data_IF_200069518154
#
_entry.id   IF_200069518154
#
_cell.length_a   1.000
_cell.length_b   1.000
_cell.length_c   1.000
_cell.angle_alpha   90.00
_cell.angle_beta   90.00
_cell.angle_gamma   90.00
#
_symmetry.space_group_name_H-M   'P 1'
#
loop_
_entity.id
_entity.type
_entity.pdbx_description
1 polymer ?
#
# COMPACT_ATOMS: atom_id res chain seq x y z
N UNK A 1 -20.88 10.76 10.55
CA UNK A 1 -21.02 11.64 9.50
C UNK A 1 -20.36 10.78 8.33
N UNK A 2 -20.65 10.48 6.95
CA UNK A 2 -20.01 9.79 6.16
C UNK A 2 -19.52 10.98 5.10
N UNK A 3 -18.39 9.91 4.93
CA UNK A 3 -16.93 11.20 3.60
C UNK A 3 -17.69 10.28 2.31
N UNK A 4 -18.69 9.90 1.87
CA UNK A 4 -19.17 9.68 1.09
C UNK A 4 -19.48 10.52 -0.12
N UNK A 5 -18.72 11.31 -0.98
CA UNK A 5 -18.92 12.55 -1.86
C UNK A 5 -18.30 13.83 -1.63
N UNK A 6 -17.53 13.54 -0.07
CA UNK A 6 -17.23 15.12 0.40
C UNK A 6 -15.70 15.23 0.11
N UNK A 7 -14.61 14.23 -0.74
CA UNK A 7 -13.41 14.48 -0.90
C UNK A 7 -13.41 14.09 -2.62
N UNK A 8 -12.19 14.58 -2.76
CA UNK A 8 -11.94 13.77 -4.31
C UNK A 8 -10.62 13.76 -4.18
N UNK A 9 -10.10 12.54 -4.77
CA UNK A 9 -8.58 12.53 -5.52
C UNK A 9 -8.47 13.38 -6.27
N UNK A 10 -7.22 14.65 -6.83
CA UNK A 10 -7.14 15.76 -7.18
C UNK A 10 -5.65 15.52 -8.02
N UNK A 11 -4.96 14.98 -7.70
CA UNK A 11 -3.96 15.05 -7.84
C UNK A 11 -2.84 13.63 -7.89
N UNK A 12 -2.05 13.10 -8.72
CA UNK A 12 -1.16 11.82 -8.20
C UNK A 12 0.02 12.16 -8.81
N UNK A 13 1.33 12.06 -8.49
CA UNK A 13 2.30 11.95 -8.85
C UNK A 13 2.95 10.07 -8.37
N UNK A 14 3.62 9.27 -9.63
CA UNK A 14 4.46 8.17 -9.61
C UNK A 14 6.16 9.30 -9.60
N UNK A 15 7.31 8.72 -8.68
CA UNK A 15 8.16 9.43 -8.89
C UNK A 15 9.32 8.27 -9.85
N UNK A 16 9.52 8.68 -11.14
CA UNK A 16 10.63 7.60 -11.96
C UNK A 16 11.46 6.99 -10.91
N UNK A 17 12.53 7.64 -10.47
CA UNK A 17 13.37 6.67 -9.82
C UNK A 17 13.14 5.31 -9.28
N UNK A 18 13.68 4.72 -9.54
CA UNK A 18 14.07 3.21 -8.69
C UNK A 18 15.63 2.96 -7.92
N UNK A 19 16.19 3.71 -8.21
CA UNK A 19 17.37 3.77 -7.34
C UNK A 19 18.12 5.16 -7.07
N UNK A 20 17.75 5.81 -5.65
CA UNK A 20 17.88 7.17 -5.40
C UNK A 20 19.42 7.34 -5.18
N UNK A 21 20.16 7.44 -5.80
CA UNK A 21 21.81 7.39 -5.16
C UNK A 21 22.54 8.92 -4.84
N UNK A 22 21.43 9.29 -5.33
CA UNK A 22 21.82 10.74 -5.60
C UNK A 22 20.62 11.54 -5.01
N UNK A 23 19.77 11.37 -4.57
CA UNK A 23 18.50 12.37 -3.53
C UNK A 23 18.83 11.22 -2.69
N UNK A 24 17.82 12.54 -1.71
CA UNK A 24 18.09 12.51 -0.04
C UNK A 24 16.54 12.39 0.16
N UNK A 25 16.08 11.54 1.35
CA UNK A 25 14.88 11.01 1.46
C UNK A 25 13.55 12.36 1.05
N UNK A 26 13.88 13.18 1.99
CA UNK A 26 13.77 14.78 2.29
C UNK A 26 13.07 15.38 0.63
N UNK A 27 13.77 14.87 -0.21
CA UNK A 27 14.04 15.34 -1.58
C UNK A 27 12.85 14.68 -2.08
N UNK A 28 12.96 13.33 -2.46
CA UNK A 28 12.00 12.24 -2.70
C UNK A 28 10.84 12.81 -2.85
N UNK A 29 10.33 12.77 -1.46
CA UNK A 29 9.03 13.69 -0.98
C UNK A 29 8.26 14.82 -1.52
N UNK A 30 9.48 16.05 -1.39
CA UNK A 30 9.35 17.17 -1.89
C UNK A 30 9.33 17.28 -3.39
N UNK A 31 9.73 16.47 -4.40
CA UNK A 31 9.94 16.34 -5.88
C UNK A 31 8.45 15.76 -6.13
N UNK A 32 8.05 14.50 -4.96
CA UNK A 32 6.55 14.03 -5.22
C UNK A 32 5.68 14.70 -4.85
N UNK A 33 5.88 15.84 -4.08
CA UNK A 33 4.84 16.49 -3.74
C UNK A 33 4.55 17.32 -5.11
N UNK A 34 5.58 18.00 -5.44
CA UNK A 34 5.28 19.39 -6.79
C UNK A 34 4.99 18.25 -7.73
N UNK A 35 5.27 17.15 -7.81
CA UNK A 35 4.61 16.02 -9.36
C UNK A 35 3.12 16.72 -9.11
N UNK A 36 2.60 16.15 -7.95
CA UNK A 36 1.03 15.57 -8.03
C UNK A 36 0.45 16.81 -7.72
N UNK A 37 0.87 18.28 -7.13
CA UNK A 37 0.38 19.74 -7.20
C UNK A 37 0.46 19.99 -8.70
N UNK A 38 1.50 19.84 -9.32
CA UNK A 38 1.44 20.06 -10.84
C UNK A 38 0.35 18.93 -12.01
N UNK A 39 0.35 18.00 -11.23
CA UNK A 39 -0.84 17.41 -11.87
C UNK A 39 -2.12 17.86 -11.22
N UNK A 40 -2.36 18.19 -10.00
CA UNK A 40 -3.82 18.80 -9.49
C UNK A 40 -4.11 20.30 -10.42
N UNK A 41 -2.70 21.24 -10.81
CA UNK A 41 -2.95 22.62 -11.23
C UNK A 41 -3.29 23.37 -9.97
N UNK A 42 -2.04 22.71 -8.88
CA UNK A 42 -2.10 23.54 -7.73
C UNK A 42 -0.95 24.20 -6.99
N UNK A 43 -0.66 24.75 -6.06
CA UNK A 43 0.61 24.67 -5.52
C UNK A 43 0.82 24.96 -4.29
N UNK A 44 2.21 24.62 -3.68
CA UNK A 44 2.35 24.36 -1.97
C UNK A 44 1.75 25.75 -0.94
N UNK A 45 1.26 26.81 -2.27
CA UNK A 45 0.48 27.50 -0.92
C UNK A 45 -1.13 27.60 -1.10
N UNK A 46 -1.46 26.25 -1.78
CA UNK A 46 -2.85 26.03 -1.56
C UNK A 46 -2.98 24.75 -0.66
N UNK A 47 -2.19 24.00 -0.47
CA UNK A 47 -2.17 23.08 0.64
C UNK A 47 -2.31 23.40 2.29
N UNK A 48 -3.27 22.99 2.96
CA UNK A 48 -2.92 23.51 3.95
C UNK A 48 -3.99 21.87 5.03
N UNK A 49 -3.48 20.56 4.29
CA UNK A 49 -3.66 19.96 5.46
C UNK A 49 -2.17 18.69 4.74
N UNK A 50 -1.50 18.10 6.00
CA UNK A 50 -0.44 17.21 5.77
C UNK A 50 -0.48 16.15 6.34
N UNK A 51 -0.13 14.68 5.07
CA UNK A 51 -0.30 13.50 5.78
C UNK A 51 0.78 12.59 5.51
N UNK A 52 1.59 12.05 6.03
CA UNK A 52 3.00 11.20 5.88
C UNK A 52 2.79 10.33 7.14
N UNK A 53 3.53 9.19 6.76
CA UNK A 53 3.81 7.92 7.57
C UNK A 53 5.32 7.99 8.27
N UNK A 54 5.84 7.23 9.00
CA UNK A 54 7.22 6.43 9.57
C UNK A 54 8.60 6.89 8.66
N UNK A 55 7.98 7.11 7.19
CA UNK A 55 9.39 6.66 6.30
C UNK A 55 9.80 8.32 6.44
N UNK A 56 9.04 9.50 6.81
CA UNK A 56 9.88 10.66 7.10
C UNK A 56 10.73 11.00 7.73
N UNK A 57 11.83 11.91 7.35
CA UNK A 57 13.35 12.04 8.10
C UNK A 57 12.89 12.82 9.48
N UNK A 58 13.65 12.97 10.21
CA UNK A 58 14.26 13.54 11.46
C UNK A 58 13.03 13.74 12.59
N UNK A 59 12.25 14.70 12.64
CA UNK A 59 10.91 14.33 13.36
C UNK A 59 9.70 14.09 12.48
N UNK A 60 9.52 13.76 11.56
CA UNK A 60 9.05 12.65 10.91
C UNK A 60 8.24 14.04 10.40
N UNK A 61 7.19 13.74 9.89
CA UNK A 61 6.06 15.00 9.05
C UNK A 61 6.45 15.95 8.95
N UNK A 62 6.86 16.74 10.82
CA UNK A 62 7.14 17.92 11.44
C UNK A 62 8.36 18.59 10.15
N UNK A 63 9.48 17.87 10.29
CA UNK A 63 10.70 17.97 9.02
C UNK A 63 10.03 18.36 7.93
N UNK A 64 9.66 17.83 7.26
CA UNK A 64 9.07 17.92 5.97
C UNK A 64 8.12 18.98 5.44
N UNK A 65 7.33 19.50 6.55
CA UNK A 65 6.18 20.78 6.50
C UNK A 65 7.48 22.36 6.42
N UNK A 66 8.64 21.93 7.32
CA UNK A 66 9.63 23.08 7.28
C UNK A 66 10.38 22.32 5.92
N UNK A 67 10.90 21.59 5.13
CA UNK A 67 11.51 21.64 4.31
C UNK A 67 10.76 21.83 2.70
N UNK A 68 9.50 21.79 3.30
CA UNK A 68 8.52 22.05 2.17
C UNK A 68 8.25 23.62 2.77
N UNK A 69 8.48 23.65 3.59
CA UNK A 69 7.56 25.28 3.53
C UNK A 69 5.90 25.60 3.87
N UNK A 70 5.58 24.87 3.93
CA UNK A 70 4.18 24.58 3.79
C UNK A 70 3.54 25.02 5.41
N UNK A 71 2.33 25.51 5.26
CA UNK A 71 1.60 26.20 6.07
C UNK A 71 0.35 25.49 6.20
N UNK A 72 0.18 25.06 7.59
CA UNK A 72 -0.82 23.87 7.43
C UNK A 72 -1.80 24.15 8.87
N UNK A 73 -2.98 23.48 8.75
CA UNK A 73 -4.30 24.08 9.07
C UNK A 73 -4.41 22.58 10.11
N UNK A 74 -3.82 21.44 9.64
CA UNK A 74 -4.50 19.73 9.57
C UNK A 74 -2.95 19.17 9.72
N UNK A 75 -2.43 18.38 10.48
CA UNK A 75 -1.14 17.21 9.90
C UNK A 75 -1.51 15.74 10.76
N UNK A 76 -1.61 14.88 10.00
CA UNK A 76 -1.60 13.44 10.62
C UNK A 76 -0.52 12.55 10.21
N UNK A 77 0.09 11.78 11.20
CA UNK A 77 0.92 11.21 11.20
C UNK A 77 1.01 9.84 11.71
N UNK A 78 -0.13 9.17 11.05
CA UNK A 78 -0.56 7.81 11.34
C UNK A 78 0.13 6.74 10.50
N UNK A 79 0.53 5.68 11.56
CA UNK A 79 1.78 4.81 11.22
C UNK A 79 1.05 3.00 11.22
N UNK A 80 0.93 2.21 10.13
CA UNK A 80 0.59 1.39 10.05
C UNK A 80 1.26 0.25 8.63
N UNK A 81 1.94 0.82 8.88
CA UNK A 81 3.12 0.23 7.19
C UNK A 81 2.95 0.80 5.78
N UNK A 82 2.87 -0.18 5.01
CA UNK A 82 2.93 0.54 3.30
C UNK A 82 1.41 0.89 3.37
N UNK A 83 0.66 0.16 4.28
CA UNK A 83 -0.70 0.61 4.22
C UNK A 83 -1.15 2.28 4.42
N UNK A 84 -0.31 2.59 5.53
CA UNK A 84 -0.79 3.91 5.74
C UNK A 84 -1.30 4.64 4.83
N UNK A 85 -0.70 4.92 3.60
CA UNK A 85 -0.71 6.44 3.01
C UNK A 85 -2.22 5.71 1.76
N UNK A 86 -3.11 4.52 1.69
CA UNK A 86 -4.18 4.16 1.68
C UNK A 86 -5.02 4.55 2.53
N UNK A 87 -5.06 4.62 3.81
CA UNK A 87 -5.61 5.04 5.30
C UNK A 87 -5.78 6.75 5.04
N UNK A 88 -4.81 7.13 4.76
CA UNK A 88 -4.12 8.65 5.00
C UNK A 88 -5.52 9.20 4.33
N UNK A 89 -6.00 8.72 2.58
CA UNK A 89 -6.89 8.90 1.62
C UNK A 89 -8.07 9.03 2.43
N UNK A 90 -8.48 8.05 3.12
CA UNK A 90 -9.82 8.27 4.36
C UNK A 90 -9.59 9.03 5.48
N UNK A 91 -8.65 9.62 6.38
CA UNK A 91 -8.31 10.47 6.99
C UNK A 91 -7.97 12.08 6.51
N UNK A 92 -7.77 11.98 5.26
CA UNK A 92 -7.43 13.48 4.48
C UNK A 92 -9.54 13.58 4.15
N UNK A 93 -10.15 12.53 3.78
CA UNK A 93 -11.38 12.70 2.92
C UNK A 93 -12.03 13.31 5.01
N UNK A 94 -12.15 12.63 5.72
CA UNK A 94 -12.40 12.70 7.08
C UNK A 94 -12.39 14.35 7.31
N UNK A 95 -11.18 14.83 7.84
CA UNK A 95 -10.35 15.80 7.71
C UNK A 95 -11.10 16.75 6.96
N UNK A 96 -11.36 16.39 5.64
CA UNK A 96 -11.87 17.95 4.51
C UNK A 96 -13.60 17.73 5.33
N UNK A 97 -13.87 16.47 5.32
CA UNK A 97 -15.83 16.97 5.67
C UNK A 97 -15.79 17.27 6.95
N UNK A 98 -15.26 17.25 7.76
CA UNK A 98 -14.84 18.29 9.07
C UNK A 98 -14.62 19.29 8.92
N UNK A 99 -14.20 19.81 7.85
CA UNK A 99 -13.77 21.51 7.73
C UNK A 99 -12.44 21.56 8.33
N UNK A 100 -11.27 20.61 8.29
CA UNK A 100 -9.81 20.98 9.14
C UNK A 100 -9.23 21.93 7.70
N UNK A 101 -9.42 20.72 6.80
CA UNK A 101 -8.45 21.31 5.53
C UNK A 101 -9.48 21.33 4.69
N UNK A 102 -8.58 21.84 3.20
CA UNK A 102 -9.41 21.58 2.07
C UNK A 102 -8.46 21.60 0.82
N UNK A 103 -7.44 21.21 1.13
CA UNK A 103 -6.32 20.96 -0.14
C UNK A 103 -5.46 20.26 0.98
N UNK A 104 -5.41 18.33 0.67
CA UNK A 104 -4.64 17.78 1.65
C UNK A 104 -3.66 16.79 0.73
N UNK A 105 -2.18 17.41 0.90
CA UNK A 105 -1.07 16.24 0.73
C UNK A 105 -0.95 14.99 1.07
N UNK A 106 -0.91 14.29 0.58
CA UNK A 106 -0.17 12.93 1.08
C UNK A 106 1.20 12.66 0.13
N UNK A 107 2.27 11.94 0.94
CA UNK A 107 3.42 11.93 0.19
C UNK A 107 4.11 10.54 1.31
N UNK A 108 4.39 9.91 0.15
CA UNK A 108 5.48 8.11 0.39
C UNK A 108 6.62 8.02 -0.47
N UNK A 109 7.89 8.18 0.36
CA UNK A 109 9.06 7.99 -0.48
C UNK A 109 9.84 6.76 0.35
N UNK A 110 11.28 5.99 -0.16
CA UNK A 110 11.71 5.76 0.65
C UNK A 110 13.13 5.06 -0.07
N UNK A 111 14.04 4.53 0.20
CA UNK A 111 15.60 4.28 -0.47
C UNK A 111 15.91 3.38 -0.22
N UNK A 112 15.38 2.25 0.27
CA UNK A 112 15.62 0.92 0.71
C UNK A 112 16.87 0.72 0.23
N UNK A 113 16.88 0.75 -1.77
CA UNK A 113 17.76 -0.08 -2.51
C UNK A 113 19.24 0.93 -2.22
N UNK A 114 19.32 1.93 -2.09
CA UNK A 114 20.00 2.63 -2.26
C UNK A 114 20.74 2.33 -0.71
N UNK A 115 20.03 2.43 0.31
CA UNK A 115 20.33 1.99 1.30
C UNK A 115 21.26 0.54 1.71
N UNK A 116 21.08 -0.20 0.45
CA UNK A 116 21.58 -1.81 0.13
C UNK A 116 20.83 -2.67 0.80
N UNK A 117 19.67 -2.50 0.66
CA UNK A 117 18.68 -3.47 1.25
C UNK A 117 17.96 -4.02 0.03
N UNK A 118 18.07 -5.90 0.02
CA UNK A 118 17.89 -6.71 -1.36
C UNK A 118 16.48 -7.82 -0.95
N UNK A 119 15.53 -8.09 -1.83
CA UNK A 119 14.90 -9.03 -1.73
C UNK A 119 14.83 -9.95 -0.93
N UNK A 120 14.27 -10.15 0.36
CA UNK A 120 13.93 -11.15 1.25
C UNK A 120 15.13 -10.94 2.33
N UNK A 121 15.91 -9.65 2.53
CA UNK A 121 16.79 -9.49 3.69
C UNK A 121 16.39 -8.32 4.72
N UNK A 122 15.20 -7.62 4.35
CA UNK A 122 14.81 -6.71 5.34
C UNK A 122 14.39 -7.19 6.49
N UNK A 123 14.61 -6.65 7.20
CA UNK A 123 14.65 -7.33 9.20
C UNK A 123 13.21 -6.71 9.63
N UNK A 124 12.46 -7.41 10.27
CA UNK A 124 11.57 -7.15 11.27
C UNK A 124 12.16 -5.87 12.68
N UNK A 125 12.03 -4.88 11.64
CA UNK A 125 12.09 -3.62 13.06
C UNK A 125 11.23 -3.75 14.31
N UNK A 126 11.97 -4.30 15.49
CA UNK A 126 10.89 -4.59 16.58
C UNK A 126 11.80 -2.94 17.73
N UNK A 127 11.10 -2.11 18.00
CA UNK A 127 11.31 -1.14 19.25
C UNK A 127 12.20 -2.38 20.13
N UNK A 128 12.99 -1.76 21.23
CA UNK A 128 13.84 -2.68 22.14
C UNK A 128 12.77 -3.30 22.98
N UNK A 129 11.70 -2.07 23.20
CA UNK A 129 10.76 -2.28 24.25
C UNK A 129 9.41 -2.77 23.83
N UNK A 130 9.19 -3.38 21.92
CA UNK A 130 8.14 -3.88 21.96
C UNK A 130 7.73 -5.44 22.40
N UNK A 131 6.65 -6.42 22.96
CA UNK A 131 6.63 -7.26 23.56
C UNK A 131 6.97 -8.21 23.13
N UNK A 132 6.99 -8.71 21.73
CA UNK A 132 7.29 -9.61 21.56
C UNK A 132 8.95 -9.97 20.99
N UNK A 133 9.74 -8.90 20.99
CA UNK A 133 11.02 -9.13 20.73
C UNK A 133 12.01 -10.25 22.01
N UNK A 134 11.04 -10.77 22.97
CA UNK A 134 11.94 -11.63 24.34
C UNK A 134 11.26 -12.89 23.05
N UNK A 135 10.41 -13.20 22.22
CA UNK A 135 10.00 -14.56 22.11
C UNK A 135 10.01 -14.68 20.43
N UNK A 136 9.71 -13.72 19.69
CA UNK A 136 10.66 -13.96 18.29
C UNK A 136 11.58 -13.20 17.72
N UNK A 137 12.29 -12.61 18.29
CA UNK A 137 13.73 -12.13 17.86
C UNK A 137 14.70 -13.26 18.00
N UNK A 138 14.84 -13.39 18.88
CA UNK A 138 15.29 -15.10 19.27
C UNK A 138 16.10 -15.80 17.67
N UNK A 139 15.18 -15.91 17.17
CA UNK A 139 14.58 -16.98 15.73
C UNK A 139 14.94 -16.04 14.75
N UNK A 140 15.25 -14.70 14.42
CA UNK A 140 15.62 -14.24 13.32
C UNK A 140 14.73 -13.82 12.44
N UNK A 141 13.64 -13.64 12.84
CA UNK A 141 12.48 -13.66 11.75
C UNK A 141 13.23 -12.44 10.79
N UNK A 142 12.76 -12.64 9.47
CA UNK A 142 12.68 -11.31 8.53
C UNK A 142 10.95 -11.16 8.16
N UNK A 143 10.92 -10.14 7.19
CA UNK A 143 9.62 -9.92 6.66
C UNK A 143 9.14 -11.16 5.77
N UNK A 144 10.08 -11.33 5.25
CA UNK A 144 9.47 -12.70 4.15
C UNK A 144 8.86 -14.06 4.75
N UNK A 145 9.98 -14.08 6.10
CA UNK A 145 9.57 -15.62 7.00
C UNK A 145 8.20 -15.25 7.49
N UNK A 146 7.74 -14.26 7.94
CA UNK A 146 6.28 -14.22 8.35
C UNK A 146 5.70 -14.21 7.45
N UNK A 147 5.27 -13.94 6.61
CA UNK A 147 4.86 -13.76 5.04
C UNK A 147 4.40 -15.01 4.27
N UNK A 148 5.63 -16.04 4.79
CA UNK A 148 6.17 -17.42 4.33
C UNK A 148 5.27 -18.38 5.51
N UNK A 149 5.16 -17.91 6.80
CA UNK A 149 4.32 -18.75 7.51
C UNK A 149 2.80 -18.48 7.56
N UNK A 150 2.25 -17.53 7.00
CA UNK A 150 1.27 -17.31 6.42
C UNK A 150 0.74 -17.91 5.00
N UNK A 151 1.83 -18.17 3.72
CA UNK A 151 1.21 -18.93 2.98
C UNK A 151 1.43 -20.54 3.53
N UNK A 152 2.62 -21.05 4.09
CA UNK A 152 2.60 -21.94 4.78
C UNK A 152 1.02 -22.62 5.51
N UNK A 153 0.33 -21.91 6.31
CA UNK A 153 -0.85 -21.97 7.10
C UNK A 153 -1.92 -22.49 6.01
N UNK A 154 -2.18 -20.96 4.98
CA UNK A 154 -3.43 -20.97 4.20
C UNK A 154 -3.03 -22.84 3.09
N UNK A 155 -1.92 -23.02 2.79
CA UNK A 155 -1.75 -24.23 2.54
C UNK A 155 -2.14 -25.55 2.92
N UNK A 156 -1.48 -25.21 4.47
CA UNK A 156 -2.04 -26.72 5.32
C UNK A 156 -3.55 -26.53 5.38
N UNK A 157 -4.55 -25.30 5.18
CA UNK A 157 -5.64 -25.23 5.61
C UNK A 157 -6.60 -25.43 4.62
N UNK A 158 -6.28 -25.14 3.61
CA UNK A 158 -7.03 -24.90 2.10
C UNK A 158 -6.36 -25.88 1.04
N UNK A 159 -5.28 -25.81 1.06
CA UNK A 159 -4.85 -26.78 -0.33
C UNK A 159 -4.52 -25.79 -1.40
N UNK A 160 -3.88 -24.73 -0.74
CA UNK A 160 -3.43 -23.51 -1.81
C UNK A 160 -2.50 -24.07 -2.54
N UNK A 161 -1.89 -24.06 -3.67
CA UNK A 161 -0.45 -24.69 -4.10
C UNK A 161 0.41 -23.54 -4.31
N UNK A 162 1.82 -23.35 -4.38
CA UNK A 162 2.49 -22.28 -5.59
C UNK A 162 2.22 -21.91 -6.46
N UNK A 163 1.81 -22.38 -7.51
CA UNK A 163 1.20 -22.68 -8.81
C UNK A 163 0.16 -21.34 -8.91
N UNK A 164 -0.47 -21.50 -7.77
CA UNK A 164 -1.65 -20.78 -7.72
C UNK A 164 -1.39 -19.67 -7.29
N UNK A 165 -0.69 -19.53 -6.28
CA UNK A 165 0.43 -18.24 -6.33
C UNK A 165 0.76 -17.60 -6.84
N UNK A 166 1.45 -18.31 -8.10
CA UNK A 166 2.53 -17.91 -8.88
C UNK A 166 1.37 -17.17 -9.79
N UNK A 167 0.45 -17.93 -10.20
CA UNK A 167 -0.55 -16.53 -10.99
C UNK A 167 -0.95 -14.86 -10.73
N UNK A 168 -0.86 -15.05 -9.72
CA UNK A 168 -0.78 -13.54 -8.91
C UNK A 168 0.62 -12.94 -9.65
N UNK A 169 1.62 -13.50 -9.71
CA UNK A 169 2.68 -13.13 -10.55
C UNK A 169 2.64 -12.82 -11.57
N UNK A 170 1.95 -13.48 -12.47
CA UNK A 170 2.07 -14.02 -13.61
C UNK A 170 1.09 -12.44 -14.29
N UNK A 171 0.26 -12.33 -13.35
CA UNK A 171 -1.02 -11.29 -13.67
C UNK A 171 -0.37 -9.88 -13.38
N UNK A 172 0.54 -9.84 -12.61
CA UNK A 172 1.17 -8.64 -11.74
C UNK A 172 1.93 -8.46 -13.12
N UNK A 173 2.82 -9.23 -13.84
CA UNK A 173 4.01 -9.08 -14.64
C UNK A 173 3.56 -8.57 -16.18
N UNK A 174 1.80 -9.16 -16.27
CA UNK A 174 1.24 -8.55 -17.50
C UNK A 174 0.97 -7.04 -17.18
N UNK A 175 0.42 -6.72 -16.13
CA UNK A 175 -0.02 -5.29 -15.78
C UNK A 175 1.45 -4.55 -15.72
N UNK A 176 2.27 -4.80 -15.38
CA UNK A 176 3.92 -3.90 -15.12
C UNK A 176 4.29 -3.64 -16.91
N UNK A 177 4.17 -4.44 -17.96
CA UNK A 177 4.88 -4.41 -19.17
C UNK A 177 4.13 -2.65 -19.87
N UNK A 178 3.11 -2.60 -19.48
CA UNK A 178 2.42 -0.91 -19.61
C UNK A 178 2.91 -0.30 -19.04
N UNK A 179 3.64 -0.17 -17.81
CA UNK A 179 4.30 0.96 -16.46
C UNK A 179 5.46 0.97 -17.30
N UNK A 180 5.62 2.26 -17.65
CA UNK A 180 6.93 2.56 -17.73
C UNK A 180 8.08 2.75 -16.42
N UNK A 181 7.63 2.90 -15.66
CA UNK A 181 8.20 2.91 -13.92
C UNK A 181 8.63 1.91 -13.69
N UNK A 182 7.57 0.09 -14.55
CA UNK A 182 7.86 -0.72 -13.76
C UNK A 182 9.52 -1.40 -13.98
N UNK A 183 10.20 -1.81 -12.53
CA UNK A 183 11.44 -2.13 -12.45
C UNK A 183 11.30 -3.59 -13.49
N UNK A 184 10.72 -4.23 -13.43
CA UNK A 184 10.19 -5.74 -13.91
C UNK A 184 9.22 -5.89 -14.60
N UNK A 185 9.28 -5.26 -16.20
CA UNK A 185 8.77 -5.40 -17.41
C UNK A 185 8.22 -6.83 -18.41
N UNK A 186 9.17 -7.70 -18.17
CA UNK A 186 8.77 -9.00 -18.54
C UNK A 186 7.88 -9.44 -17.72
N UNK A 187 7.28 -10.20 -18.99
CA UNK A 187 6.07 -10.99 -18.31
C UNK A 187 6.68 -12.95 -18.00
N UNK A 188 5.93 -13.24 -17.13
CA UNK A 188 6.69 -13.88 -16.60
C UNK A 188 5.20 -15.21 -16.80
N UNK A 189 6.16 -16.31 -16.78
CA UNK A 189 5.02 -18.06 -16.85
C UNK A 189 5.35 -18.21 -15.32
N UNK A 190 4.10 -19.33 -14.82
CA UNK A 190 4.21 -20.03 -13.61
C UNK A 190 5.09 -20.96 -13.53
N UNK A 191 5.99 -21.39 -14.37
CA UNK A 191 6.93 -22.12 -14.41
C UNK A 191 8.07 -21.12 -13.95
N UNK A 192 8.35 -20.25 -14.21
CA UNK A 192 9.33 -19.15 -14.24
C UNK A 192 9.52 -18.53 -12.36
N UNK A 193 7.96 -18.42 -12.12
CA UNK A 193 8.03 -18.46 -10.57
C UNK A 193 7.82 -18.90 -9.36
N UNK A 194 7.52 -19.88 -10.01
CA UNK A 194 7.78 -21.96 -9.25
C UNK A 194 9.31 -22.15 -8.89
N UNK A 195 10.08 -21.89 -9.77
CA UNK A 195 11.73 -22.44 -9.98
C UNK A 195 12.14 -21.70 -9.81
N UNK A 196 11.83 -19.87 -9.74
CA UNK A 196 12.49 -19.13 -8.88
C UNK A 196 13.29 -19.17 -7.74
N UNK A 197 14.52 -18.86 -7.15
CA UNK A 197 15.45 -19.04 -6.12
C UNK A 197 14.50 -19.17 -4.74
N UNK A 198 14.37 -19.78 -3.74
CA UNK A 198 13.69 -20.07 -2.66
C UNK A 198 14.32 -19.00 -1.75
N UNK A 199 13.39 -17.88 -1.40
CA UNK A 199 13.82 -17.40 -0.61
C UNK A 199 13.27 -17.15 1.67
N UNK A 200 11.80 -17.82 1.64
CA UNK A 200 11.76 -18.55 2.76
C UNK A 200 10.52 -19.52 1.84
N UNK A 201 10.82 -20.73 2.26
CA UNK A 201 9.39 -21.94 2.23
C UNK A 201 7.97 -21.69 2.92
N UNK A 202 7.42 -21.39 1.71
CA UNK A 202 7.01 -21.59 0.45
C UNK A 202 7.32 -20.53 -0.27
N UNK A 203 7.78 -19.59 -0.12
CA UNK A 203 7.77 -18.03 -1.24
C UNK A 203 8.91 -18.59 -1.95
N UNK A 204 9.15 -18.17 -2.93
CA UNK A 204 10.22 -18.19 -4.19
C UNK A 204 10.47 -16.79 -4.40
N UNK A 205 11.73 -16.36 -5.21
CA UNK A 205 12.02 -14.51 -4.90
C UNK A 205 11.14 -14.11 -6.24
N UNK A 206 10.14 -14.82 -6.64
CA UNK A 206 9.18 -14.02 -7.92
C UNK A 206 7.72 -13.84 -6.92
N UNK A 207 7.72 -14.31 -5.59
CA UNK A 207 6.67 -14.73 -5.06
C UNK A 207 6.74 -12.87 -4.28
N UNK A 208 7.98 -12.56 -4.27
CA UNK A 208 8.05 -10.87 -3.30
C UNK A 208 8.22 -10.06 -3.72
N UNK A 209 7.68 -9.17 -3.48
CA UNK A 209 7.60 -7.83 -4.39
C UNK A 209 9.36 -7.38 -4.31
N UNK A 210 9.52 -6.36 -5.22
CA UNK A 210 10.96 -5.96 -5.72
C UNK A 210 11.44 -4.77 -5.10
N UNK A 211 12.39 -4.50 -4.06
CA UNK A 211 13.26 -3.77 -3.48
C UNK A 211 13.75 -2.43 -4.42
N UNK A 212 12.69 -1.77 -4.04
CA UNK A 212 12.73 -0.43 -5.41
C UNK A 212 12.89 1.06 -4.09
N UNK A 213 13.66 2.18 -4.62
CA UNK A 213 13.54 3.73 -4.26
C UNK A 213 12.31 4.13 -5.26
N UNK A 214 11.78 5.35 -4.71
CA UNK A 214 10.97 6.10 -4.80
C UNK A 214 10.29 6.56 -4.16
N UNK A 215 9.43 7.14 -4.66
CA UNK A 215 8.15 7.72 -3.61
C UNK A 215 6.78 8.34 -4.87
N UNK A 216 5.82 9.05 -4.04
CA UNK A 216 4.70 8.55 -4.60
C UNK A 216 3.87 10.12 -3.91
N UNK A 217 2.89 10.74 -4.45
CA UNK A 217 2.24 11.68 -3.85
C UNK A 217 0.41 11.76 -4.40
N UNK A 218 -0.26 12.29 -3.26
CA UNK A 218 -1.71 12.30 -3.75
C UNK A 218 -2.21 13.67 -3.05
N UNK A 219 -3.05 14.24 -4.40
CA UNK A 219 -3.75 15.80 -3.75
C UNK A 219 -5.54 15.03 -3.49
N UNK A 220 -5.67 15.30 -2.36
CA UNK A 220 -7.08 15.36 -1.93
C UNK A 220 -7.51 16.48 -1.66
N UNK A 221 -8.59 17.41 -2.42
CA UNK A 221 -9.23 18.12 -1.90
C UNK A 221 -10.91 17.76 -1.46
N UNK A 222 -11.50 19.29 -1.01
CA UNK A 222 -12.44 19.80 -0.95
C UNK A 222 -13.56 19.37 -2.38
N UNK A 223 -15.18 19.38 -2.29
CA UNK A 223 -15.68 19.56 -3.31
C UNK A 223 -15.66 20.69 -4.04
N UNK A 224 -15.43 22.07 -2.67
CA UNK A 224 -15.48 23.63 -3.58
C UNK A 224 -14.15 23.76 -4.43
N UNK A 225 -13.01 23.56 -3.80
CA UNK A 225 -11.74 23.20 -4.74
C UNK A 225 -11.66 22.29 -5.69
N UNK A 226 -12.22 21.20 -5.59
CA UNK A 226 -12.24 20.24 -6.76
C UNK A 226 -13.09 20.88 -7.88
N UNK A 227 -14.36 21.54 -8.22
CA UNK A 227 -14.88 22.47 -8.75
C UNK A 227 -13.83 23.41 -9.87
N UNK A 228 -12.89 23.97 -9.12
CA UNK A 228 -12.17 24.73 -9.90
C UNK A 228 -11.22 24.17 -10.56
N UNK A 229 -10.95 23.20 -10.43
CA UNK A 229 -10.09 22.34 -11.39
C UNK A 229 -9.92 21.49 -12.54
N UNK A 230 -8.93 21.67 -13.60
CA UNK A 230 -9.65 21.31 -15.00
C UNK A 230 -9.64 19.86 -15.26
N UNK A 231 -8.95 19.05 -14.72
CA UNK A 231 -8.68 17.57 -14.70
C UNK A 231 -9.81 16.85 -14.11
N UNK A 232 -9.49 15.48 -14.67
CA UNK A 232 -11.04 14.27 -14.02
C UNK A 232 -10.28 14.07 -12.71
N UNK A 233 -11.75 14.08 -12.03
CA UNK A 233 -11.54 13.76 -10.65
C UNK A 233 -11.95 12.31 -10.40
N UNK A 234 -11.29 12.15 -9.12
CA UNK A 234 -11.87 10.62 -8.14
C UNK A 234 -12.49 10.86 -7.34
N UNK A 235 -13.57 10.75 -7.13
CA UNK A 235 -14.25 11.08 -5.74
C UNK A 235 -14.43 9.78 -4.85
N UNK A 236 -13.87 10.18 -3.81
CA UNK A 236 -13.85 9.29 -2.43
C UNK A 236 -15.17 9.35 -1.65
N UNK A 237 -15.30 7.97 -1.95
CA UNK A 237 -16.83 7.25 -1.47
C UNK A 237 -16.85 6.58 -0.37
N UNK A 238 -16.44 5.87 -0.23
CA UNK A 238 -15.81 5.29 1.48
C UNK A 238 -14.70 4.82 1.66
N UNK A 239 -14.15 4.76 3.09
CA UNK A 239 -13.04 3.94 3.59
C UNK A 239 -13.22 2.92 4.84
N UNK A 240 -12.32 2.36 4.74
CA UNK A 240 -12.26 1.26 6.04
C UNK A 240 -10.82 1.27 6.74
N UNK A 241 -10.61 0.92 8.22
CA UNK A 241 -9.60 0.66 8.37
C UNK A 241 -9.74 -0.59 9.72
N UNK A 242 -9.05 -0.97 10.00
CA UNK A 242 -9.10 -2.23 11.30
C UNK A 242 -7.72 -2.43 11.68
N UNK A 243 -7.13 -2.57 12.27
CA UNK A 243 -6.13 -3.50 13.03
C UNK A 243 -6.64 -4.80 13.22
N UNK A 244 -5.90 -5.78 12.36
CA UNK A 244 -5.58 -7.14 13.30
C UNK A 244 -5.09 -7.41 14.22
N UNK A 245 -5.15 -7.67 15.73
CA UNK A 245 -4.62 -8.25 16.83
C UNK A 245 -4.14 -9.54 16.80
N UNK A 246 -3.39 -9.61 17.58
CA UNK A 246 -2.58 -10.98 17.59
C UNK A 246 -3.51 -12.01 19.01
N UNK A 247 -4.45 -11.24 19.08
CA UNK A 247 -5.11 -12.21 20.15
C UNK A 247 -4.43 -13.05 21.27
N UNK A 248 -3.30 -12.19 21.78
CA UNK A 248 -2.73 -13.07 23.01
C UNK A 248 -1.77 -14.12 22.69
N UNK A 249 -1.31 -14.25 21.31
CA UNK A 249 -0.24 -15.30 20.56
C UNK A 249 -1.44 -16.40 20.08
N UNK A 250 -2.41 -16.54 20.20
CA UNK A 250 -3.09 -17.31 19.06
C UNK A 250 -4.01 -16.39 17.67
N UNK A 251 -2.85 -15.99 17.26
CA UNK A 251 -3.27 -15.43 15.65
C UNK A 251 -3.59 -16.14 14.91
N UNK A 252 -4.50 -15.87 13.73
CA UNK A 252 -4.90 -16.90 12.78
C UNK A 252 -4.36 -16.35 11.83
N UNK A 253 -3.19 -16.98 10.81
CA UNK A 253 -2.34 -16.47 9.59
C UNK A 253 -2.90 -16.48 8.76
N UNK A 254 -4.22 -16.66 8.39
CA UNK A 254 -4.98 -16.73 7.09
C UNK A 254 -6.13 -15.74 6.31
N UNK A 255 -6.20 -14.91 8.07
CA UNK A 255 -6.67 -13.59 7.18
C UNK A 255 -5.90 -12.25 7.49
N UNK A 256 -6.20 -11.01 7.31
CA UNK A 256 -5.82 -9.60 7.41
C UNK A 256 -6.46 -8.66 7.87
N UNK A 257 -6.47 -8.04 8.33
CA UNK A 257 -7.65 -6.57 8.43
C UNK A 257 -8.54 -6.48 7.65
N UNK A 258 -8.53 -6.37 6.24
CA UNK A 258 -9.77 -6.11 5.48
C UNK A 258 -10.88 -6.75 5.56
N UNK A 259 -10.81 -8.30 6.72
CA UNK A 259 -12.33 -9.08 6.73
C UNK A 259 -12.73 -7.68 7.75
N UNK A 260 -12.40 -6.69 7.89
CA UNK A 260 -13.64 -5.78 8.70
C UNK A 260 -13.83 -4.23 8.28
N UNK A 261 -12.25 -4.09 7.43
CA UNK A 261 -12.01 -2.29 7.09
C UNK A 261 -12.79 -2.85 5.63
N UNK A 262 -12.26 -4.06 5.15
CA UNK A 262 -13.38 -3.68 3.57
C UNK A 262 -15.25 -3.70 3.48
N UNK A 263 -15.60 -4.65 4.27
CA UNK A 263 -17.61 -4.26 4.52
C UNK A 263 -17.43 -2.64 4.97
N UNK A 264 -16.49 -2.15 6.03
CA UNK A 264 -16.80 -0.71 6.69
C UNK A 264 -16.69 0.04 5.49
N UNK A 265 -15.73 0.23 4.21
CA UNK A 265 -15.37 0.49 3.22
C UNK A 265 -16.51 0.60 1.88
N UNK A 266 -17.29 -0.46 2.09
CA UNK A 266 -18.60 -0.94 1.00
C UNK A 266 -19.48 -0.82 1.26
N UNK A 267 -19.96 -0.46 2.85
CA UNK A 267 -20.95 -0.18 3.42
C UNK A 267 -21.30 1.26 2.94
N UNK A 268 -20.11 2.05 3.79
CA UNK A 268 -20.15 3.73 3.50
C UNK A 268 -20.09 4.04 1.97
N UNK A 269 -19.93 3.29 1.24
CA UNK A 269 -19.78 3.62 -0.51
C UNK A 269 -21.13 3.01 -1.14
N UNK A 270 -21.70 2.31 -0.20
CA UNK A 270 -22.99 1.97 -1.07
C UNK A 270 -23.04 0.89 -1.92
N UNK A 271 -21.69 0.11 -2.02
CA UNK A 271 -21.39 -0.80 -3.38
C UNK A 271 -21.29 -2.21 -2.52
N UNK A 272 -21.08 -3.04 -3.43
CA UNK A 272 -20.37 -5.15 -3.09
C UNK A 272 -19.42 -4.51 -3.39
N UNK A 273 -18.69 -6.20 -3.63
CA UNK A 273 -17.33 -6.17 -3.94
C UNK A 273 -17.86 -7.05 -5.67
N UNK A 274 -18.75 -7.27 -6.18
CA UNK A 274 -18.88 -7.26 -7.55
C UNK A 274 -19.38 -6.27 -7.94
N UNK A 275 -19.45 -5.03 -7.82
CA UNK A 275 -19.78 -4.03 -7.87
C UNK A 275 -18.01 -3.27 -8.60
N UNK A 276 -17.45 -3.60 -8.33
CA UNK A 276 -16.20 -3.09 -7.81
C UNK A 276 -15.58 -3.75 -9.81
N UNK A 277 -15.06 -2.52 -10.23
CA UNK A 277 -14.07 -3.29 -12.05
C UNK A 277 -12.93 -3.59 -11.68
N UNK A 278 -11.89 -2.18 -10.71
CA UNK A 278 -10.96 -2.18 -10.94
C UNK A 278 -10.44 -2.38 -9.35
N UNK A 279 -9.47 -3.09 -9.13
CA UNK A 279 -8.88 -2.97 -7.54
C UNK A 279 -7.69 -3.39 -7.58
N UNK A 280 -6.70 -2.47 -6.65
CA UNK A 280 -5.87 -1.93 -6.86
C UNK A 280 -5.34 -2.75 -5.32
N UNK A 281 -4.89 -3.75 -5.33
CA UNK A 281 -4.31 -4.44 -4.13
C UNK A 281 -2.64 -4.31 -3.47
N UNK A 282 -2.56 -4.47 -2.52
CA UNK A 282 -1.27 -4.53 -1.89
C UNK A 282 -0.13 -5.52 -2.50
N UNK A 283 0.35 -5.57 -3.03
CA UNK A 283 1.18 -7.03 -3.39
C UNK A 283 2.87 -7.20 -2.25
N UNK A 284 2.83 -6.79 -1.58
CA UNK A 284 4.21 -7.36 -0.48
C UNK A 284 4.68 -8.50 -1.15
N UNK A 285 3.61 -9.57 -1.26
CA UNK A 285 4.17 -10.68 -1.31
C UNK A 285 2.87 -11.35 -2.23
N UNK A 286 2.74 -12.55 -2.66
CA UNK A 286 1.81 -13.41 -3.49
C UNK A 286 0.39 -13.57 -2.36
N UNK A 287 1.12 -14.11 -1.54
CA UNK A 287 0.05 -14.78 -0.24
C UNK A 287 -0.65 -13.24 0.25
N UNK A 288 -0.09 -12.20 0.44
CA UNK A 288 -0.94 -11.07 0.68
C UNK A 288 -1.76 -10.86 -0.19
N UNK A 289 -1.83 -10.62 -1.57
CA UNK A 289 -3.28 -10.56 -2.57
C UNK A 289 -3.90 -11.59 -2.30
N UNK A 290 -3.78 -12.90 -2.52
CA UNK A 290 -4.53 -14.20 -2.32
C UNK A 290 -5.68 -13.93 -1.30
N UNK A 291 -5.29 -13.49 0.18
CA UNK A 291 -5.63 -13.12 1.14
C UNK A 291 -6.32 -11.69 1.16
N UNK A 292 -5.96 -11.02 0.72
CA UNK A 292 -7.33 -9.87 0.84
C UNK A 292 -7.99 -9.87 -0.35
N UNK A 293 -7.64 -11.02 -1.57
CA UNK A 293 -9.61 -10.87 -2.21
C UNK A 293 -9.93 -11.53 -1.97
N UNK A 294 -9.52 -12.56 -0.76
CA UNK A 294 -10.64 -13.41 0.03
C UNK A 294 -10.95 -12.50 1.49
N UNK A 295 -10.61 -11.82 1.64
CA UNK A 295 -10.92 -11.49 3.31
C UNK A 295 -12.20 -9.88 2.47
N UNK A 296 -11.81 -9.31 1.45
CA UNK A 296 -12.37 -8.45 0.95
C UNK A 296 -13.98 -8.90 0.12
N UNK A 297 -14.14 -10.25 -0.07
CA UNK A 297 -15.41 -10.88 -0.38
C UNK A 297 -15.31 -10.97 -2.36
N UNK A 298 -13.93 -10.59 -2.57
CA UNK A 298 -14.08 -10.89 -4.23
C UNK A 298 -14.31 -12.49 -4.67
N UNK A 299 -13.92 -13.25 -3.63
CA UNK A 299 -14.37 -14.84 -3.42
C UNK A 299 -14.47 -15.36 -1.95
N UNK A 300 -14.74 -16.40 -1.87
CA UNK A 300 -15.15 -17.16 -0.40
C UNK A 300 -13.36 -18.02 -0.16
N UNK A 301 -13.30 -17.88 1.18
CA UNK A 301 -12.11 -18.10 2.18
C UNK A 301 -11.82 -19.36 1.64
N UNK A 302 -10.90 -19.35 1.51
CA UNK A 302 -10.09 -20.89 0.76
C UNK A 302 -10.10 -21.13 -0.46
N UNK A 303 -10.39 -20.20 -1.07
CA UNK A 303 -10.70 -20.07 -2.63
C UNK A 303 -10.43 -19.02 -3.45
N UNK A 304 -9.40 -18.52 -2.85
CA UNK A 304 -8.76 -17.58 -3.17
C UNK A 304 -7.29 -18.61 -4.53
N UNK A 305 -6.99 -19.07 -3.81
CA UNK A 305 -6.05 -20.15 -5.01
C UNK A 305 -7.03 -20.44 -6.41
N UNK A 306 -8.24 -21.00 -6.56
CA UNK A 306 -8.85 -21.14 -8.17
C UNK A 306 -8.88 -19.41 -8.16
N UNK A 307 -9.68 -18.76 -7.99
CA UNK A 307 -9.88 -17.64 -8.20
C UNK A 307 -8.85 -16.71 -9.33
N UNK A 308 -7.41 -17.03 -8.48
CA UNK A 308 -6.04 -15.85 -9.20
C UNK A 308 -5.78 -17.27 -10.58
N UNK A 309 -6.15 -18.58 -10.35
CA UNK A 309 -5.57 -19.51 -11.59
C UNK A 309 -6.20 -19.03 -13.24
N UNK A 310 -5.61 -19.20 -13.75
CA UNK A 310 -5.56 -19.48 -15.25
C UNK A 310 -5.63 -18.23 -16.22
N UNK A 311 -5.31 -17.20 -15.61
CA UNK A 311 -4.96 -16.00 -15.67
C UNK A 311 -6.43 -15.03 -15.84
N UNK A 312 -7.12 -15.32 -14.33
CA UNK A 312 -8.20 -14.68 -14.12
C UNK A 312 -7.91 -12.97 -13.54
N UNK A 313 -6.81 -12.80 -13.26
CA UNK A 313 -6.58 -11.71 -12.55
C UNK A 313 -5.86 -10.91 -14.18
N UNK A 314 -5.65 -11.18 -15.45
CA UNK A 314 -5.32 -10.65 -16.48
C UNK A 314 -5.88 -9.57 -17.02
N UNK A 315 -7.25 -10.11 -17.46
CA UNK A 315 -8.27 -9.01 -17.64
C UNK A 315 -8.89 -7.91 -17.23
#
# INVERSE_FOLDING_TARGET
MSINGKAYIAGVYEHPTRKATDKSLAQLHAESALGALKDAGLTKDDVDGYFCAGDAPGLGPLSLVDYMGLKLKHLDATETGGSSYVLHVGHAAEAIALGKCSVALITLAGRPRAEGMATGTAPRNYGSSAPDVAFEFPFGPTVVNMYAMCAQRHMYEYGTTSEQLAWIKVAASHHAQYNEHAMLKNVVTVDEVVNSPMIADPLHRLDCCVISDGGGAIIVTSPEVAKTLKRPLVKVIGAGEAPKHQMGGKVDLTYSGAVWSGPMAFEEAHVKPKDIKYASIYDSFTITVLMQLEDLGFCEKGKGGAFVSDGNLID
#
